data_IF_590217171424
#
_entry.id   IF_590217171424
#
_cell.length_a   1.000
_cell.length_b   1.000
_cell.length_c   1.000
_cell.angle_alpha   90.00
_cell.angle_beta   90.00
_cell.angle_gamma   90.00
#
_symmetry.space_group_name_H-M   'P 1'
#
loop_
_entity.id
_entity.type
_entity.pdbx_description
1 polymer ?
#
# COMPACT_ATOMS: atom_id res chain seq x y z
N UNK A 1 -8.57 0.31 6.47
CA UNK A 1 -7.24 0.23 6.65
C UNK A 1 -6.65 -1.14 6.24
N UNK A 2 -7.04 -2.40 7.40
CA UNK A 2 -6.41 -3.60 7.13
C UNK A 2 -7.25 -4.44 5.53
N UNK A 3 -7.92 -4.54 5.43
CA UNK A 3 -8.45 -5.12 3.74
C UNK A 3 -7.95 -4.35 2.69
N UNK A 4 -7.05 -2.94 2.33
CA UNK A 4 -6.98 -1.90 1.78
C UNK A 4 -5.24 -2.52 1.89
N UNK A 5 -4.34 -3.17 2.65
CA UNK A 5 -3.49 -3.25 3.40
C UNK A 5 -2.96 -4.76 2.99
N UNK A 6 -4.00 -5.82 2.83
CA UNK A 6 -3.98 -6.62 2.74
C UNK A 6 -4.03 -7.25 1.50
N UNK A 7 -4.92 -6.16 0.24
CA UNK A 7 -5.15 -6.42 -1.11
C UNK A 7 -3.58 -6.07 -1.58
N UNK A 8 -3.29 -4.36 -1.01
CA UNK A 8 -2.83 -3.95 -1.85
C UNK A 8 -0.62 -4.53 -1.55
N UNK A 9 -0.54 -4.77 -0.46
CA UNK A 9 0.68 -5.33 0.00
C UNK A 9 1.23 -6.80 0.21
N UNK A 10 0.03 -7.61 0.66
CA UNK A 10 0.32 -8.60 1.09
C UNK A 10 0.09 -10.05 -0.19
N UNK A 11 -1.07 -9.24 -1.26
CA UNK A 11 -1.48 -10.41 -2.06
C UNK A 11 -0.26 -9.99 -3.59
N UNK A 12 0.17 -10.71 -3.93
CA UNK A 12 0.85 -10.89 -5.04
C UNK A 12 0.06 -11.78 -6.51
N UNK A 13 0.88 -11.43 -7.75
CA UNK A 13 0.59 -11.70 -8.57
C UNK A 13 -0.94 -11.34 -8.93
N UNK A 14 -1.35 -11.93 -9.85
CA UNK A 14 -2.86 -11.60 -10.54
C UNK A 14 -3.91 -12.58 -10.33
N UNK A 15 -4.88 -12.59 -9.30
CA UNK A 15 -5.49 -13.72 -8.93
C UNK A 15 -6.72 -14.43 -10.20
N UNK A 16 -6.55 -14.08 -11.14
CA UNK A 16 -7.54 -14.52 -12.08
C UNK A 16 -6.80 -14.75 -13.45
N UNK A 17 -5.74 -14.63 -13.41
CA UNK A 17 -4.77 -14.50 -14.97
C UNK A 17 -3.15 -15.62 -14.94
N UNK A 18 -3.38 -16.47 -15.84
CA UNK A 18 -1.98 -17.33 -16.13
C UNK A 18 -1.20 -17.15 -16.88
N UNK A 19 -0.49 -16.04 -16.50
CA UNK A 19 0.76 -15.12 -16.63
C UNK A 19 2.17 -15.52 -16.72
N UNK A 20 2.07 -16.94 -16.82
CA UNK A 20 3.76 -17.38 -16.62
C UNK A 20 4.28 -17.45 -15.65
N UNK A 21 3.39 -16.83 -14.64
CA UNK A 21 4.81 -16.00 -13.29
C UNK A 21 5.46 -14.61 -13.73
N UNK A 22 4.96 -13.53 -14.74
CA UNK A 22 5.21 -12.76 -14.95
C UNK A 22 5.00 -11.41 -13.38
N UNK A 23 4.27 -11.80 -12.79
CA UNK A 23 3.82 -10.59 -11.67
C UNK A 23 3.63 -11.68 -10.25
N UNK A 24 4.27 -12.72 -10.09
CA UNK A 24 4.58 -13.55 -9.01
C UNK A 24 5.25 -13.09 -7.55
N UNK A 25 5.96 -12.20 -7.75
CA UNK A 25 6.94 -12.06 -7.28
C UNK A 25 6.15 -10.08 -6.88
N UNK A 26 5.43 -9.75 -7.40
CA UNK A 26 5.22 -8.35 -7.20
C UNK A 26 3.75 -8.36 -6.80
N UNK A 27 3.29 -7.46 -6.14
CA UNK A 27 2.14 -7.33 -4.78
C UNK A 27 1.23 -6.30 -5.99
N UNK A 28 -0.33 -6.37 -5.74
CA UNK A 28 -0.63 -5.38 -6.46
C UNK A 28 -0.25 -3.85 -6.57
N UNK A 29 -0.11 -3.46 -5.21
CA UNK A 29 0.51 -2.00 -5.46
C UNK A 29 1.70 -1.61 -6.06
N UNK A 30 2.51 -2.58 -6.41
CA UNK A 30 3.44 -2.64 -7.07
C UNK A 30 3.35 -2.94 -9.11
N UNK A 31 2.25 -3.37 -9.42
CA UNK A 31 1.56 -3.63 -10.70
C UNK A 31 1.08 -2.00 -10.95
N UNK A 32 0.08 -1.16 -10.26
CA UNK A 32 -0.53 -0.47 -10.40
C UNK A 32 0.34 0.65 -11.39
N UNK A 33 -0.21 1.11 -12.75
CA UNK A 33 0.45 1.76 -13.65
C UNK A 33 2.14 1.24 -14.24
N UNK A 34 2.37 0.43 -13.89
CA UNK A 34 3.24 -0.42 -14.39
C UNK A 34 4.44 -0.07 -13.66
N UNK A 35 4.28 0.10 -12.38
CA UNK A 35 5.35 0.48 -11.04
C UNK A 35 5.81 2.10 -11.29
N UNK A 36 5.00 2.81 -12.17
CA UNK A 36 5.47 4.33 -12.36
C UNK A 36 5.02 4.77 -10.77
N UNK A 37 5.90 5.46 -10.45
CA UNK A 37 5.45 6.40 -8.70
C UNK A 37 5.11 7.60 -9.08
N UNK A 38 4.50 8.06 -8.31
CA UNK A 38 3.70 8.96 -8.28
C UNK A 38 2.52 9.65 -9.41
N UNK A 39 1.92 8.50 -9.76
CA UNK A 39 0.62 8.89 -10.85
C UNK A 39 -0.54 9.55 -10.39
N UNK A 40 -1.40 9.82 -11.10
CA UNK A 40 -2.60 10.04 -10.18
C UNK A 40 -3.56 9.13 -9.93
N UNK A 41 -3.50 7.88 -9.81
CA UNK A 41 -3.48 6.54 -9.15
C UNK A 41 -3.47 6.52 -7.83
N UNK A 42 -1.80 6.50 -7.77
CA UNK A 42 -1.26 5.72 -6.50
C UNK A 42 -1.36 7.35 -5.79
N UNK A 43 -1.47 8.43 -6.18
CA UNK A 43 -1.48 9.87 -5.03
C UNK A 43 -3.39 9.50 -4.72
N UNK A 44 -3.47 10.00 -5.44
CA UNK A 44 -5.53 9.31 -5.30
C UNK A 44 -5.55 8.22 -4.06
N UNK A 45 -4.81 6.74 -4.05
CA UNK A 45 -5.05 5.53 -3.31
C UNK A 45 -4.30 6.02 -2.23
N UNK A 46 -3.23 7.14 -1.94
CA UNK A 46 -2.34 7.69 -0.64
C UNK A 46 -3.13 8.60 -0.15
N UNK A 47 -4.05 9.22 -0.65
CA UNK A 47 -4.83 10.60 -0.35
C UNK A 47 -5.49 9.96 0.13
N UNK A 48 -6.52 8.92 -0.23
CA UNK A 48 -7.60 8.52 0.43
C UNK A 48 -7.69 8.26 1.70
N UNK A 49 -7.09 7.21 2.34
CA UNK A 49 -6.49 6.99 3.75
C UNK A 49 -6.58 8.08 4.61
N UNK A 50 -5.60 8.94 4.69
CA UNK A 50 -5.47 10.26 4.93
C UNK A 50 -6.79 10.73 5.17
N UNK A 51 -7.59 11.14 4.15
CA UNK A 51 -8.74 11.80 4.56
C UNK A 51 -9.66 11.16 5.35
N UNK A 52 -9.86 9.70 5.36
CA UNK A 52 -10.66 8.64 6.22
C UNK A 52 -9.97 8.91 7.82
N UNK A 53 -8.97 8.82 7.62
CA UNK A 53 -8.30 9.27 9.37
C UNK A 53 -8.73 10.67 9.61
N UNK A 54 -8.66 12.07 8.98
CA UNK A 54 -9.26 13.22 9.31
C UNK A 54 -10.77 13.49 9.95
N UNK A 55 -11.50 12.38 8.19
CA UNK A 55 -12.44 12.27 8.81
C UNK A 55 -13.52 11.82 9.95
N UNK A 56 -12.46 10.68 10.27
CA UNK A 56 -12.57 9.87 11.87
C UNK A 56 -12.26 10.98 13.08
N UNK A 57 -11.29 11.34 13.42
CA UNK A 57 -10.50 12.12 14.08
C UNK A 57 -11.63 13.11 14.18
N UNK A 58 -12.27 14.08 13.26
CA UNK A 58 -13.40 14.86 13.63
C UNK A 58 -14.54 14.56 14.28
N UNK A 59 -15.15 13.39 13.94
CA UNK A 59 -16.31 12.38 13.96
C UNK A 59 -16.33 11.94 15.40
N UNK A 60 -14.92 11.44 15.67
CA UNK A 60 -15.06 10.94 17.25
C UNK A 60 -14.34 11.81 18.27
N UNK A 61 -14.66 13.22 18.16
CA UNK A 61 -14.13 14.39 18.46
C UNK A 61 -12.80 14.30 19.03
N UNK A 62 -12.04 14.17 18.58
CA UNK A 62 -10.30 13.92 18.94
C UNK A 62 -10.15 12.87 20.59
N UNK A 63 -10.92 12.20 20.44
CA UNK A 63 -10.59 11.03 21.74
C UNK A 63 -9.46 10.52 21.51
N UNK A 64 -8.64 10.62 22.19
CA UNK A 64 -7.30 10.20 22.18
C UNK A 64 -6.99 8.47 21.88
N UNK A 65 -7.48 7.44 22.59
CA UNK A 65 -7.49 6.16 22.09
C UNK A 65 -7.59 6.05 20.54
N UNK A 66 -8.78 6.56 19.94
CA UNK A 66 -9.38 6.21 18.70
C UNK A 66 -8.19 6.64 17.66
N UNK A 67 -7.74 8.23 17.98
CA UNK A 67 -6.80 8.57 17.28
C UNK A 67 -5.66 7.93 17.13
N UNK A 68 -4.95 7.52 18.07
CA UNK A 68 -3.96 6.84 18.35
C UNK A 68 -4.06 5.65 17.83
N UNK A 69 -4.94 4.96 17.37
CA UNK A 69 -5.52 3.34 16.98
C UNK A 69 -5.22 3.53 15.78
N UNK A 70 -5.88 4.76 15.38
CA UNK A 70 -6.47 4.98 13.70
C UNK A 70 -5.18 5.91 13.29
N UNK A 71 -4.28 6.36 13.29
CA UNK A 71 -3.00 7.45 13.46
C UNK A 71 -1.49 6.07 13.38
N UNK A 72 -1.89 5.12 14.22
CA UNK A 72 -1.18 3.94 14.14
C UNK A 72 -1.46 3.35 12.84
N UNK A 73 -2.59 2.98 12.60
CA UNK A 73 -3.27 2.05 11.50
C UNK A 73 -2.81 3.30 9.71
N UNK A 74 -2.63 4.57 9.98
CA UNK A 74 -2.35 5.26 9.23
C UNK A 74 -1.02 5.25 8.82
N UNK A 75 -0.32 5.36 9.77
CA UNK A 75 1.54 5.28 9.62
C UNK A 75 1.71 4.08 8.78
N UNK A 76 1.44 2.44 9.19
CA UNK A 76 1.81 1.41 8.72
C UNK A 76 1.23 1.58 6.95
N UNK A 77 -0.17 2.20 6.85
CA UNK A 77 -0.35 2.21 5.67
C UNK A 77 0.33 2.88 4.65
N UNK A 78 0.66 4.30 5.26
CA UNK A 78 1.74 4.99 4.48
C UNK A 78 2.80 4.31 4.06
N UNK A 79 3.67 3.89 5.40
CA UNK A 79 4.96 3.40 4.82
C UNK A 79 5.02 2.61 3.81
N UNK A 80 4.19 1.62 3.31
CA UNK A 80 4.04 0.62 2.42
C UNK A 80 4.10 0.82 1.13
N UNK A 81 3.08 2.32 0.98
CA UNK A 81 3.10 2.83 -0.26
C UNK A 81 4.38 4.17 -0.57
N UNK A 82 5.48 4.14 0.20
CA UNK A 82 6.34 5.02 -0.14
C UNK A 82 7.03 3.99 -1.35
N UNK A 83 7.62 5.33 -2.16
CA UNK A 83 8.70 4.85 -3.11
C UNK A 83 10.01 3.93 -2.55
N UNK A 84 10.63 4.12 -1.28
CA UNK A 84 11.29 3.11 -0.69
C UNK A 84 11.03 1.78 -0.42
N UNK A 85 9.70 1.85 -0.46
CA UNK A 85 9.34 0.05 -0.27
C UNK A 85 9.30 -0.25 -1.54
N UNK A 86 9.47 -0.22 -2.81
CA UNK A 86 8.82 -0.48 -3.80
C UNK A 86 9.99 -1.70 -3.90
N UNK A 87 9.61 -2.99 -3.94
CA UNK A 87 9.96 -4.14 -4.03
C UNK A 87 10.76 -4.59 -3.23
N UNK A 88 9.97 -3.81 -2.15
CA UNK A 88 11.45 -4.17 -0.70
C UNK A 88 9.87 -4.62 0.19
N UNK A 89 10.30 -4.97 1.05
CA UNK A 89 8.85 -5.51 2.03
C UNK A 89 9.39 -4.81 3.90
N UNK A 90 10.17 -5.23 4.15
CA UNK A 90 10.80 -4.91 5.68
C UNK A 90 11.84 -5.66 5.72
N UNK A 91 12.82 -4.12 5.82
CA UNK A 91 14.09 -4.46 5.88
C UNK A 91 15.41 -5.14 5.38
N UNK A 92 14.43 -4.92 3.71
CA UNK A 92 15.47 -5.48 2.60
C UNK A 92 14.83 -6.69 2.46
N UNK A 93 13.96 -7.16 3.04
CA UNK A 93 13.50 -8.85 2.41
C UNK A 93 13.01 -8.63 1.31
N UNK A 94 13.49 -10.06 0.41
CA UNK A 94 13.16 -9.73 -1.22
C UNK A 94 13.30 -8.38 -2.46
N UNK A 95 14.36 -8.00 -1.64
CA UNK A 95 14.99 -6.98 -2.62
C UNK A 95 15.45 -7.07 -3.88
N UNK A 96 14.21 -7.32 -5.14
CA UNK A 96 14.43 -8.10 -6.39
C UNK A 96 15.58 -6.89 -7.55
N UNK A 97 17.14 -7.48 -7.30
CA UNK A 97 18.07 -7.15 -8.29
C UNK A 97 17.93 -6.86 -9.79
N UNK A 98 16.58 -7.87 -10.57
CA UNK A 98 16.67 -7.51 -11.75
C UNK A 98 15.39 -6.97 -11.83
N UNK A 99 14.91 -6.47 -12.82
CA UNK A 99 13.81 -5.91 -13.46
C UNK A 99 13.08 -7.41 -14.21
N UNK A 100 11.66 -7.13 -13.48
CA UNK A 100 10.72 -8.46 -14.44
C UNK A 100 10.67 -7.31 -15.85
N UNK A 101 10.74 -8.62 -16.77
CA UNK A 101 10.93 -8.48 -18.08
C UNK A 101 9.67 -7.99 -18.99
#
# INVERSE_FOLDING_TARGET
MLGSFFMFHWIRGVPFEFNQGAFDDLTLWEQIDHGVQFTPTRKFLTAFPILLFLLSTHYTNYDVPTFMINLTALVVVLIAKLPSMDRVRLFGINEQKYPAE
#
